data_IF_289223520988
#
_entry.id   IF_289223520988
#
_cell.length_a   1.000
_cell.length_b   1.000
_cell.length_c   1.000
_cell.angle_alpha   90.00
_cell.angle_beta   90.00
_cell.angle_gamma   90.00
#
_symmetry.space_group_name_H-M   'P 1'
#
loop_
_entity.id
_entity.type
_entity.pdbx_description
1 polymer ?
#
# COMPACT_ATOMS: atom_id res chain seq x y z
N UNK A 1 -10.92 -45.86 -1.23
CA UNK A 1 -9.61 -45.39 -1.73
C UNK A 1 -10.66 -43.69 -2.30
N UNK A 2 -10.24 -42.97 -1.80
CA UNK A 2 -10.62 -41.55 -2.28
C UNK A 2 -9.36 -40.89 -3.43
N UNK A 3 -9.44 -41.01 -4.68
CA UNK A 3 -8.26 -40.23 -5.89
C UNK A 3 -8.15 -39.52 -5.43
N UNK A 4 -7.35 -39.32 -4.66
CA UNK A 4 -6.43 -37.73 -4.79
C UNK A 4 -6.09 -37.12 -6.25
N UNK A 5 -7.43 -36.90 -6.49
CA UNK A 5 -6.69 -36.24 -8.01
C UNK A 5 -5.76 -35.10 -7.58
N UNK A 6 -4.12 -34.57 -8.30
CA UNK A 6 -3.64 -34.09 -7.71
C UNK A 6 -4.17 -32.86 -9.39
N UNK A 7 -4.66 -31.60 -8.76
CA UNK A 7 -4.82 -30.59 -9.30
C UNK A 7 -3.97 -29.79 -9.88
N UNK A 8 -3.63 -29.20 -11.09
CA UNK A 8 -2.90 -28.54 -11.77
C UNK A 8 -2.74 -27.18 -11.49
N UNK A 9 -1.99 -26.49 -10.74
CA UNK A 9 -1.63 -25.76 -10.54
C UNK A 9 -0.63 -24.79 -11.77
N UNK A 10 -1.65 -23.79 -12.25
CA UNK A 10 -0.71 -22.89 -12.84
C UNK A 10 -0.81 -21.37 -12.75
N UNK A 11 0.59 -21.11 -12.67
CA UNK A 11 0.76 -19.67 -12.26
C UNK A 11 1.12 -18.59 -13.36
N UNK A 12 0.59 -17.96 -14.02
CA UNK A 12 0.73 -17.16 -14.99
C UNK A 12 0.66 -15.56 -14.63
N UNK A 13 0.91 -14.81 -15.93
CA UNK A 13 0.62 -13.25 -15.66
C UNK A 13 -1.07 -12.96 -15.57
N UNK A 14 -2.11 -11.96 -14.88
CA UNK A 14 -2.74 -11.80 -14.85
C UNK A 14 -3.56 -11.26 -16.64
N UNK A 15 -4.71 -11.61 -16.67
CA UNK A 15 -5.28 -10.87 -17.65
C UNK A 15 -6.44 -10.37 -17.49
N UNK A 16 -6.91 -9.24 -18.51
CA UNK A 16 -8.05 -8.73 -17.89
C UNK A 16 -9.40 -9.27 -17.87
N UNK A 17 -9.64 -10.71 -18.39
CA UNK A 17 -10.76 -11.35 -18.08
C UNK A 17 -10.75 -12.36 -16.74
N UNK A 18 -9.66 -12.44 -15.81
CA UNK A 18 -9.35 -12.65 -14.28
C UNK A 18 -9.87 -11.94 -13.52
N UNK A 19 -10.48 -10.56 -14.02
CA UNK A 19 -10.94 -9.46 -12.85
C UNK A 19 -12.00 -10.09 -12.19
N UNK A 20 -12.96 -10.35 -12.47
CA UNK A 20 -13.98 -10.51 -11.54
C UNK A 20 -13.74 -11.83 -10.97
N UNK A 21 -13.02 -12.66 -11.24
CA UNK A 21 -12.58 -13.98 -10.56
C UNK A 21 -11.83 -13.68 -9.31
N UNK A 22 -10.75 -12.47 -9.56
CA UNK A 22 -9.50 -12.13 -8.40
C UNK A 22 -10.09 -10.84 -7.92
N UNK A 23 -11.27 -10.08 -8.12
CA UNK A 23 -12.50 -9.15 -7.11
C UNK A 23 -12.97 -10.28 -5.98
N UNK A 24 -13.38 -11.74 -6.27
CA UNK A 24 -14.25 -12.55 -5.36
C UNK A 24 -13.12 -13.14 -4.70
N UNK A 25 -11.47 -13.12 -5.49
CA UNK A 25 -10.39 -13.95 -4.42
C UNK A 25 -10.03 -12.79 -3.54
N UNK A 26 -9.90 -11.31 -3.66
CA UNK A 26 -9.53 -10.36 -2.88
C UNK A 26 -10.17 -10.16 -1.62
N UNK A 27 -11.87 -10.22 -2.39
CA UNK A 27 -13.12 -10.08 -1.30
C UNK A 27 -12.80 -11.16 0.19
N UNK A 28 -12.45 -12.40 -0.34
CA UNK A 28 -12.60 -13.67 0.66
C UNK A 28 -11.44 -13.44 1.76
N UNK A 29 -10.57 -13.34 0.57
CA UNK A 29 -8.86 -13.15 1.75
C UNK A 29 -8.53 -11.92 2.36
N UNK A 30 -9.23 -10.64 2.20
CA UNK A 30 -8.81 -9.24 3.04
C UNK A 30 -10.12 -8.77 3.24
N UNK A 31 -11.23 -9.35 2.77
CA UNK A 31 -12.66 -8.68 3.67
C UNK A 31 -12.67 -7.39 2.86
N UNK A 32 -11.83 -6.88 2.47
CA UNK A 32 -12.27 -5.46 1.99
C UNK A 32 -13.42 -4.48 1.15
N UNK A 33 -13.58 -3.75 0.86
CA UNK A 33 -15.08 -3.87 0.09
C UNK A 33 -14.39 -3.72 -1.56
N UNK A 34 -16.11 -4.76 -2.58
CA UNK A 34 -15.67 -4.57 -3.31
C UNK A 34 -15.20 -3.25 -4.57
N UNK A 35 -15.28 -2.36 -4.14
CA UNK A 35 -15.44 -1.34 -5.09
C UNK A 35 -13.62 -0.96 -4.98
N UNK A 36 -12.73 -1.15 -3.82
CA UNK A 36 -11.46 -0.84 -3.61
C UNK A 36 -10.72 -2.13 -4.47
N UNK A 37 -10.90 -3.16 -4.46
CA UNK A 37 -10.17 -4.24 -4.95
C UNK A 37 -10.99 -4.31 -6.43
N UNK A 38 -11.96 -3.95 -6.79
CA UNK A 38 -12.57 -3.40 -8.81
C UNK A 38 -11.64 -2.87 -8.63
N UNK A 39 -11.32 -1.43 -7.55
CA UNK A 39 -10.45 0.00 -8.45
C UNK A 39 -9.39 -0.26 -8.54
N UNK A 40 -8.69 -0.97 -8.00
CA UNK A 40 -7.11 -1.28 -8.17
C UNK A 40 -7.06 -2.41 -9.46
N UNK A 41 -8.02 -3.35 -9.69
CA UNK A 41 -7.50 -4.07 -10.64
C UNK A 41 -7.94 -3.39 -12.23
N UNK A 42 -8.65 -2.30 -12.02
CA UNK A 42 -8.91 -1.70 -13.25
C UNK A 42 -7.63 -0.68 -13.64
N UNK A 43 -7.34 -0.03 -12.25
CA UNK A 43 -6.19 1.05 -12.37
C UNK A 43 -4.95 0.08 -13.04
N UNK A 44 -4.56 -1.52 -12.42
CA UNK A 44 -3.34 -1.78 -12.78
C UNK A 44 -2.86 -2.25 -13.88
N UNK A 45 -3.09 -1.71 -14.92
CA UNK A 45 -2.60 -1.74 -16.29
C UNK A 45 -1.59 -0.52 -16.21
N UNK A 46 -1.91 0.52 -15.51
CA UNK A 46 -1.53 1.50 -15.54
C UNK A 46 -0.92 1.77 -14.41
N UNK A 47 -0.89 0.81 -13.25
CA UNK A 47 0.10 0.67 -12.27
C UNK A 47 1.01 -0.20 -12.23
N UNK A 48 1.09 -1.20 -13.33
CA UNK A 48 1.93 -2.47 -13.04
C UNK A 48 1.45 -3.33 -13.66
N UNK A 49 1.58 -5.12 -13.08
CA UNK A 49 0.81 -5.81 -13.39
C UNK A 49 0.80 -6.51 -11.82
N UNK A 50 0.23 -7.99 -12.14
CA UNK A 50 0.32 -9.53 -11.37
C UNK A 50 0.57 -10.83 -12.20
N UNK A 51 0.69 -11.60 -10.90
CA UNK A 51 0.77 -12.80 -11.12
C UNK A 51 -0.30 -13.61 -10.76
N UNK A 52 -1.27 -14.36 -11.13
CA UNK A 52 -2.17 -15.62 -10.71
C UNK A 52 -1.98 -17.02 -10.21
N UNK A 53 -2.39 -17.26 -9.77
CA UNK A 53 -1.94 -18.96 -9.65
C UNK A 53 -4.04 -19.97 -9.98
N UNK A 54 -3.88 -20.62 -10.54
CA UNK A 54 -5.15 -20.91 -11.20
C UNK A 54 -5.04 -22.42 -10.51
N UNK A 55 -5.96 -22.58 -9.94
CA UNK A 55 -6.61 -24.64 -10.33
C UNK A 55 -7.98 -24.94 -10.90
N UNK A 56 -7.73 -25.59 -12.19
CA UNK A 56 -8.73 -26.13 -12.60
C UNK A 56 -9.53 -24.95 -13.20
N UNK A 57 -9.24 -23.82 -13.36
CA UNK A 57 -9.08 -22.71 -14.21
C UNK A 57 -9.97 -21.33 -12.87
N UNK A 58 -9.66 -21.86 -11.60
CA UNK A 58 -10.42 -21.32 -10.43
C UNK A 58 -9.30 -20.88 -9.74
N UNK A 59 -8.90 -19.16 -9.15
CA UNK A 59 -8.21 -18.94 -8.31
C UNK A 59 -7.45 -19.31 -7.21
N UNK A 60 -6.20 -19.43 -7.28
CA UNK A 60 -5.84 -20.11 -5.80
C UNK A 60 -5.35 -19.49 -5.26
N UNK A 61 -4.91 -18.60 -6.35
CA UNK A 61 -4.10 -17.14 -5.38
C UNK A 61 -3.86 -16.08 -6.20
N UNK A 62 -2.98 -15.11 -5.67
CA UNK A 62 -2.79 -13.39 -6.65
C UNK A 62 -1.50 -13.01 -6.05
N UNK A 63 -0.54 -12.32 -6.58
CA UNK A 63 0.20 -11.13 -6.43
C UNK A 63 0.17 -10.42 -6.80
N UNK A 64 0.19 -8.65 -6.72
CA UNK A 64 0.47 -7.86 -7.53
C UNK A 64 1.88 -7.25 -7.77
N UNK A 65 1.84 -6.34 -8.50
CA UNK A 65 3.34 -5.88 -8.21
C UNK A 65 3.03 -4.08 -9.10
N UNK A 66 2.98 -2.77 -7.83
CA UNK A 66 3.27 -1.47 -8.48
C UNK A 66 4.32 -1.56 -9.06
N UNK A 67 4.21 -0.57 -9.76
CA UNK A 67 5.73 0.07 -10.65
C UNK A 67 5.17 1.39 -11.03
N UNK A 68 4.55 2.51 -10.75
CA UNK A 68 4.38 3.33 -10.54
C UNK A 68 4.65 4.32 -9.23
N UNK A 69 6.00 3.67 -8.82
CA UNK A 69 6.42 4.65 -7.67
C UNK A 69 7.63 4.51 -8.18
N UNK A 70 8.45 5.62 -7.16
CA UNK A 70 9.71 6.18 -7.39
C UNK A 70 10.46 6.94 -5.91
N UNK A 71 11.60 6.46 -6.02
CA UNK A 71 12.36 7.28 -4.84
C UNK A 71 13.72 7.58 -5.24
N UNK A 72 13.00 9.24 -5.70
CA UNK A 72 14.85 9.71 -6.65
C UNK A 72 14.24 9.45 -8.29
N UNK A 73 15.70 8.88 -8.70
CA UNK A 73 16.04 8.33 -10.39
C UNK A 73 15.25 6.88 -9.72
N UNK A 74 15.27 5.80 -9.14
CA UNK A 74 15.50 4.20 -8.86
C UNK A 74 13.59 4.26 -8.89
N UNK A 75 13.00 3.45 -9.49
CA UNK A 75 12.07 2.65 -9.70
C UNK A 75 11.98 1.79 -8.98
N UNK A 76 10.43 1.92 -7.97
CA UNK A 76 10.11 0.68 -7.06
C UNK A 76 9.27 -0.58 -7.57
N UNK A 77 9.47 -1.78 -7.41
CA UNK A 77 8.23 -2.78 -7.66
C UNK A 77 8.14 -3.03 -6.67
N UNK A 78 7.11 -2.49 -5.75
CA UNK A 78 6.10 -3.08 -4.80
C UNK A 78 5.18 -4.50 -5.15
N UNK A 79 5.86 -5.01 -3.85
CA UNK A 79 4.83 -6.25 -3.89
C UNK A 79 3.94 -5.90 -3.23
N UNK A 80 2.38 -6.01 -3.52
CA UNK A 80 1.17 -5.92 -2.85
C UNK A 80 0.19 -7.32 -2.84
N UNK A 81 -1.28 -6.76 -2.23
CA UNK A 81 -2.27 -7.91 -1.69
C UNK A 81 -1.56 -9.19 -2.45
N UNK A 82 -0.53 -9.94 -1.59
CA UNK A 82 -0.31 -11.21 -1.77
C UNK A 82 -1.71 -12.04 -1.21
N UNK A 83 -2.33 -12.88 -2.30
CA UNK A 83 -3.62 -13.60 -1.70
C UNK A 83 -3.09 -14.69 -2.02
N UNK A 84 -3.37 -15.92 -0.82
CA UNK A 84 -4.08 -17.51 -1.58
C UNK A 84 -5.03 -17.59 -0.57
N UNK A 85 -6.00 -18.60 -1.34
CA UNK A 85 -7.22 -18.89 -1.00
C UNK A 85 -6.79 -20.14 0.29
N UNK A 86 -7.46 -20.00 1.12
CA UNK A 86 -7.46 -21.00 2.46
C UNK A 86 -7.06 -22.43 2.28
N UNK A 87 -7.81 -22.94 1.27
CA UNK A 87 -7.64 -24.46 0.34
C UNK A 87 -6.47 -24.75 0.15
N UNK A 88 -5.53 -23.51 -0.50
CA UNK A 88 -4.15 -24.06 -1.27
C UNK A 88 -2.86 -23.38 -0.19
N UNK A 89 -3.24 -22.92 0.88
CA UNK A 89 -2.43 -22.44 2.15
C UNK A 89 -1.68 -23.67 2.52
N UNK A 90 0.05 -23.34 2.82
CA UNK A 90 0.54 -24.61 3.17
C UNK A 90 1.23 -25.52 1.73
N UNK A 91 0.94 -25.35 0.59
CA UNK A 91 1.09 -25.48 -0.87
C UNK A 91 2.48 -24.97 -1.32
N UNK A 92 3.04 -23.93 -0.66
CA UNK A 92 4.17 -22.39 -1.50
C UNK A 92 3.83 -21.70 -2.33
N UNK A 93 2.31 -21.45 -2.51
CA UNK A 93 1.86 -20.72 -3.55
C UNK A 93 2.00 -19.44 -3.16
N UNK A 94 2.40 -18.84 -2.06
CA UNK A 94 2.58 -17.41 -1.27
C UNK A 94 4.01 -17.34 -2.14
N UNK A 95 4.78 -18.10 -1.76
CA UNK A 95 6.64 -18.09 -2.39
C UNK A 95 6.50 -17.96 -3.60
N UNK A 96 5.71 -18.62 -4.86
CA UNK A 96 5.70 -18.72 -6.05
C UNK A 96 5.43 -17.68 -6.97
N UNK A 97 4.34 -16.82 -6.02
CA UNK A 97 3.28 -16.26 -6.23
C UNK A 97 3.98 -14.69 -6.34
N UNK A 98 5.05 -14.67 -4.85
CA UNK A 98 5.78 -13.46 -4.51
C UNK A 98 7.18 -13.04 -5.68
N UNK A 99 7.17 -14.44 -5.15
CA UNK A 99 9.03 -14.66 -6.73
C UNK A 99 8.30 -14.23 -8.21
N UNK A 100 7.35 -14.71 -8.43
CA UNK A 100 6.96 -14.11 -9.71
C UNK A 100 6.48 -13.29 -9.66
N UNK A 101 5.91 -12.64 -8.82
CA UNK A 101 5.73 -10.70 -9.45
C UNK A 101 6.91 -10.18 -8.74
N UNK A 102 8.27 -10.22 -8.19
CA UNK A 102 8.91 -9.49 -7.94
C UNK A 102 9.95 -9.82 -9.66
N UNK A 103 10.28 -10.58 -10.15
CA UNK A 103 10.57 -10.89 -11.70
C UNK A 103 9.63 -9.86 -12.58
N UNK A 104 8.62 -10.72 -12.32
CA UNK A 104 7.56 -9.34 -13.10
C UNK A 104 7.66 -7.95 -13.38
N UNK A 105 8.21 -7.53 -11.72
CA UNK A 105 8.50 -5.96 -11.95
C UNK A 105 9.87 -5.64 -12.23
N UNK A 106 10.61 -6.16 -12.03
CA UNK A 106 12.14 -6.35 -13.22
C UNK A 106 11.71 -6.57 -14.32
N UNK A 107 10.95 -7.00 -14.91
CA UNK A 107 11.15 -7.04 -16.66
C UNK A 107 9.92 -5.63 -16.76
N UNK A 108 9.34 -5.23 -15.84
CA UNK A 108 8.63 -3.88 -16.01
C UNK A 108 9.82 -2.77 -15.57
N UNK A 109 10.58 -2.84 -15.35
CA UNK A 109 12.03 -2.03 -15.62
C UNK A 109 12.05 -1.29 -13.80
N UNK A 110 11.69 -2.18 -13.23
CA UNK A 110 11.91 -1.46 -11.51
C UNK A 110 13.94 -1.91 -11.59
N UNK A 111 14.35 -0.84 -10.61
CA UNK A 111 15.20 -1.02 -9.92
C UNK A 111 15.61 -1.16 -8.41
N UNK A 112 14.42 -1.75 -8.03
CA UNK A 112 14.54 -2.37 -7.13
C UNK A 112 13.05 -3.33 -6.15
N UNK A 113 13.02 -4.03 -5.50
CA UNK A 113 12.13 -5.00 -5.17
C UNK A 113 11.46 -4.35 -3.91
N UNK A 114 10.36 -3.85 -3.24
CA UNK A 114 9.95 -3.70 -1.83
C UNK A 114 8.32 -4.42 -1.56
N UNK A 115 8.46 -4.37 -0.42
CA UNK A 115 6.95 -4.99 0.13
C UNK A 115 6.69 -4.64 1.17
N UNK A 116 5.12 -3.82 2.16
CA UNK A 116 4.59 -3.68 3.02
C UNK A 116 4.21 -5.06 4.05
N UNK A 117 5.01 -6.01 4.93
CA UNK A 117 4.50 -6.90 5.75
C UNK A 117 3.25 -7.14 6.57
N UNK A 118 2.51 -7.34 6.22
CA UNK A 118 1.54 -7.25 7.08
C UNK A 118 1.81 -7.83 8.57
N UNK A 119 2.80 -8.46 8.90
CA UNK A 119 2.68 -9.19 10.75
C UNK A 119 4.54 -9.40 10.52
N UNK A 120 4.74 -8.86 11.61
CA UNK A 120 6.47 -8.85 11.84
C UNK A 120 6.97 -10.27 11.30
N UNK A 121 6.32 -11.40 11.66
CA UNK A 121 6.66 -12.74 10.93
C UNK A 121 7.22 -13.01 9.38
N UNK A 122 6.55 -11.81 8.86
CA UNK A 122 6.70 -11.77 7.49
C UNK A 122 7.93 -11.36 6.55
N UNK A 123 8.82 -10.27 7.67
CA UNK A 123 9.82 -9.84 7.38
C UNK A 123 10.70 -11.01 7.18
N UNK A 124 11.14 -11.57 8.17
CA UNK A 124 11.94 -12.70 7.16
C UNK A 124 11.72 -13.83 6.00
N UNK A 125 10.25 -14.08 6.02
CA UNK A 125 10.11 -14.94 5.16
C UNK A 125 10.18 -14.49 3.88
N UNK A 126 9.82 -12.42 3.65
CA UNK A 126 10.01 -12.19 2.41
C UNK A 126 11.53 -11.87 2.32
N UNK A 127 12.68 -11.77 3.02
CA UNK A 127 13.93 -11.63 3.13
C UNK A 127 14.27 -13.34 2.51
N UNK A 128 13.86 -14.22 2.85
CA UNK A 128 14.61 -15.60 2.55
C UNK A 128 13.82 -15.71 0.98
N UNK A 129 13.16 -15.39 0.80
CA UNK A 129 12.25 -15.36 -0.46
C UNK A 129 12.65 -14.28 -1.84
N UNK A 130 12.61 -12.85 -1.42
CA UNK A 130 12.76 -12.13 -2.55
C UNK A 130 13.65 -10.96 -2.15
N UNK A 131 14.25 -11.18 -1.08
CA UNK A 131 15.86 -10.55 -0.43
C UNK A 131 15.59 -9.44 0.19
N UNK A 132 14.08 -9.31 0.40
CA UNK A 132 13.73 -7.41 1.00
C UNK A 132 13.86 -7.48 2.75
N UNK A 133 14.39 -6.78 3.28
CA UNK A 133 15.08 -6.30 4.53
C UNK A 133 14.48 -5.28 5.67
N UNK A 134 13.91 -5.05 6.55
CA UNK A 134 13.51 -4.05 6.97
C UNK A 134 14.12 -2.88 6.30
N UNK A 135 13.48 -1.74 5.85
CA UNK A 135 14.55 -0.63 5.22
C UNK A 135 13.98 0.73 5.69
N UNK A 136 12.39 0.59 6.77
CA UNK A 136 11.71 1.86 6.74
C UNK A 136 11.15 1.39 7.89
N UNK A 137 10.84 2.34 8.91
CA UNK A 137 10.66 2.27 10.25
C UNK A 137 9.62 3.48 10.51
N UNK A 138 8.21 3.64 10.78
CA UNK A 138 7.35 4.50 11.29
C UNK A 138 7.16 4.56 13.02
N UNK A 139 7.05 5.43 13.01
CA UNK A 139 5.66 5.83 14.93
C UNK A 139 4.94 5.71 14.74
N UNK A 140 3.69 5.37 15.48
CA UNK A 140 2.26 6.28 15.99
C UNK A 140 1.85 6.81 16.87
N UNK A 141 1.50 8.08 16.50
CA UNK A 141 0.46 9.27 18.17
C UNK A 141 -0.46 8.83 17.62
N UNK A 142 -1.11 8.62 19.35
CA UNK A 142 -2.62 9.12 19.13
C UNK A 142 -2.68 10.56 20.10
N UNK A 143 -3.86 11.06 19.20
CA UNK A 143 -3.89 12.45 19.03
C UNK A 143 -5.44 13.07 19.67
N UNK A 144 -5.95 13.63 20.54
CA UNK A 144 -7.32 13.95 21.19
C UNK A 144 -7.62 15.01 20.06
N UNK A 145 -8.81 14.90 19.45
CA UNK A 145 -9.40 15.40 18.17
C UNK A 145 -9.83 16.83 18.87
N UNK A 146 -9.51 18.46 17.94
CA UNK A 146 -10.01 19.40 18.53
C UNK A 146 -10.15 20.66 17.08
N UNK A 147 -11.21 20.93 17.08
CA UNK A 147 -11.35 22.08 16.06
C UNK A 147 -10.03 22.70 16.17
N UNK A 148 -10.18 23.17 14.32
CA UNK A 148 -9.06 23.79 13.92
C UNK A 148 -9.63 23.96 12.21
N UNK A 149 -8.13 24.22 11.37
CA UNK A 149 -8.17 24.62 10.10
C UNK A 149 -9.56 23.29 9.21
N UNK A 150 -10.61 24.09 8.71
CA UNK A 150 -11.26 22.94 7.75
C UNK A 150 -10.71 21.93 6.95
N UNK A 151 -10.93 20.64 6.33
CA UNK A 151 -10.57 19.71 5.65
C UNK A 151 -11.24 20.74 4.18
N UNK A 152 -10.62 20.57 3.09
CA UNK A 152 -10.66 21.34 2.22
C UNK A 152 -10.71 19.39 1.20
N UNK A 153 -11.46 18.91 0.46
CA UNK A 153 -11.00 17.82 -0.09
C UNK A 153 -10.75 18.04 -1.44
N UNK A 154 -9.57 17.23 -2.16
CA UNK A 154 -8.53 17.66 -3.11
C UNK A 154 -8.33 16.40 -4.06
N UNK A 155 -8.81 16.74 -5.25
CA UNK A 155 -8.48 15.83 -6.40
C UNK A 155 -7.46 15.02 -6.43
N UNK A 156 -6.76 13.90 -6.60
CA UNK A 156 -5.54 13.06 -6.31
C UNK A 156 -4.56 13.84 -7.09
N UNK A 157 -4.87 14.69 -8.14
CA UNK A 157 -3.64 15.27 -9.09
C UNK A 157 -3.40 16.61 -7.93
N UNK A 158 -4.17 17.31 -7.72
CA UNK A 158 -3.94 18.19 -6.77
C UNK A 158 -2.98 18.19 -5.70
N UNK A 159 -3.32 16.84 -5.05
CA UNK A 159 -3.21 16.00 -3.90
C UNK A 159 -1.17 16.26 -3.97
N UNK A 160 -1.44 15.31 -5.18
CA UNK A 160 0.26 15.04 -5.28
C UNK A 160 0.80 16.16 -5.71
N UNK A 161 0.28 17.19 -7.00
CA UNK A 161 1.59 18.69 -6.84
C UNK A 161 1.75 19.29 -5.55
N UNK A 162 0.64 19.55 -4.70
CA UNK A 162 1.19 19.64 -3.29
C UNK A 162 1.80 18.96 -2.41
N UNK A 163 2.32 17.39 -2.34
CA UNK A 163 2.63 16.34 -1.57
C UNK A 163 4.18 16.58 -2.27
N UNK A 164 4.28 16.47 -3.38
CA UNK A 164 5.64 17.11 -4.31
C UNK A 164 6.70 18.22 -3.60
N UNK A 165 5.97 19.29 -3.81
CA UNK A 165 5.70 20.69 -3.56
C UNK A 165 6.77 20.76 -2.36
N UNK A 166 6.24 19.97 -1.13
CA UNK A 166 6.08 19.90 0.43
C UNK A 166 7.25 18.94 1.19
N UNK A 167 7.52 18.37 0.41
CA UNK A 167 8.52 16.91 -0.15
C UNK A 167 9.53 17.48 -0.62
N UNK A 168 10.10 18.56 -1.90
CA UNK A 168 10.84 18.90 -2.50
C UNK A 168 12.10 18.77 -1.12
N UNK A 169 13.27 18.16 -2.39
CA UNK A 169 14.74 18.30 -1.33
C UNK A 169 14.62 16.94 -0.31
N UNK A 170 13.76 16.46 -0.38
CA UNK A 170 13.82 14.95 0.94
C UNK A 170 13.82 14.02 -0.09
N UNK A 171 14.31 13.28 0.15
CA UNK A 171 14.30 11.71 -0.21
C UNK A 171 12.96 10.90 -0.05
N UNK A 172 11.91 10.82 -0.97
CA UNK A 172 10.84 10.77 -0.77
C UNK A 172 9.95 9.66 -2.01
N UNK A 173 8.98 9.11 -1.70
CA UNK A 173 8.12 7.99 -2.50
C UNK A 173 7.38 9.14 -3.44
N UNK A 174 7.58 9.20 -5.18
CA UNK A 174 6.61 10.15 -5.80
C UNK A 174 5.85 8.74 -6.27
N UNK A 175 4.66 9.19 -6.65
CA UNK A 175 3.28 8.40 -7.03
C UNK A 175 2.55 9.02 -8.15
N UNK A 176 2.74 7.77 -9.21
CA UNK A 176 2.10 7.85 -10.50
C UNK A 176 0.71 8.10 -10.33
N UNK A 177 0.55 8.91 -11.31
CA UNK A 177 -1.52 9.09 -11.06
C UNK A 177 -2.07 8.15 -10.89
N UNK A 178 -2.26 7.50 -11.78
CA UNK A 178 -2.83 5.85 -11.22
C UNK A 178 -2.84 5.75 -9.73
N UNK A 179 -1.98 5.63 -9.53
CA UNK A 179 -1.33 5.34 -7.98
C UNK A 179 -1.79 6.44 -6.78
N UNK A 180 -1.71 7.43 -7.19
CA UNK A 180 -2.48 8.25 -6.01
C UNK A 180 -4.10 8.21 -6.45
N UNK A 181 -4.45 7.79 -7.26
CA UNK A 181 -5.74 7.98 -7.62
C UNK A 181 -6.58 6.50 -6.81
N UNK A 182 -5.34 5.81 -6.88
CA UNK A 182 -5.95 4.30 -6.01
C UNK A 182 -5.77 4.53 -4.94
N UNK A 183 -4.99 5.36 -4.05
CA UNK A 183 -4.55 6.36 -2.75
C UNK A 183 -6.06 6.62 -1.86
N UNK A 184 -6.34 7.98 -3.28
CA UNK A 184 -7.26 8.86 -2.81
C UNK A 184 -8.83 7.44 -2.97
N UNK A 185 -9.63 6.38 -3.75
CA UNK A 185 -9.99 5.18 -3.45
C UNK A 185 -9.90 4.84 -2.13
N UNK A 186 -9.36 4.32 -1.97
CA UNK A 186 -9.01 3.56 -0.29
C UNK A 186 -9.35 4.64 0.52
N UNK A 187 -8.52 5.75 0.78
CA UNK A 187 -9.32 6.25 1.65
C UNK A 187 -11.02 6.48 1.86
N UNK A 188 -11.08 6.75 0.72
CA UNK A 188 -12.40 6.90 1.00
C UNK A 188 -13.12 5.81 0.97
N UNK A 189 -13.11 4.51 0.44
CA UNK A 189 -13.99 3.77 0.78
C UNK A 189 -13.92 3.50 2.64
N UNK A 190 -13.57 3.52 2.98
CA UNK A 190 -12.79 3.79 4.73
C UNK A 190 -13.37 5.05 5.14
N UNK A 191 -14.21 5.75 4.28
CA UNK A 191 -15.00 7.58 5.04
C UNK A 191 -13.73 8.49 5.40
N UNK A 192 -12.71 8.52 4.35
CA UNK A 192 -12.00 9.75 4.57
C UNK A 192 -11.93 10.30 2.85
N UNK A 193 -10.44 10.64 2.76
CA UNK A 193 -10.12 11.11 1.56
C UNK A 193 -8.91 11.58 1.66
N UNK A 194 -8.47 12.45 0.67
CA UNK A 194 -7.20 13.11 0.85
C UNK A 194 -7.24 14.74 0.57
N UNK A 195 -6.87 15.64 1.24
CA UNK A 195 -7.22 16.69 1.82
C UNK A 195 -6.55 18.00 2.07
N UNK A 196 -6.53 19.51 1.89
CA UNK A 196 -5.89 20.31 2.32
C UNK A 196 -6.33 20.83 3.97
N UNK A 197 -5.31 21.53 4.50
CA UNK A 197 -5.89 20.86 6.19
C UNK A 197 -4.50 22.08 6.23
N UNK A 198 -5.15 23.61 6.95
CA UNK A 198 -4.11 24.69 7.58
C UNK A 198 -2.99 24.72 6.58
N UNK A 199 -2.68 25.20 5.39
CA UNK A 199 -1.73 24.94 5.10
C UNK A 199 -1.12 24.17 4.52
N UNK A 200 -1.40 22.92 4.90
CA UNK A 200 -0.37 21.72 4.55
C UNK A 200 -1.55 20.23 4.58
N UNK A 201 -1.52 19.39 3.84
CA UNK A 201 -1.87 18.55 3.22
C UNK A 201 -1.99 16.91 4.49
N UNK A 202 -3.61 16.62 4.21
CA UNK A 202 -3.60 15.08 4.73
C UNK A 202 -3.95 13.83 4.05
N UNK A 203 -3.65 12.58 4.30
CA UNK A 203 -4.10 11.98 3.72
C UNK A 203 -4.69 10.65 4.81
N UNK A 204 -6.13 10.81 5.16
CA UNK A 204 -6.72 10.46 6.06
C UNK A 204 -7.89 9.04 5.59
N UNK A 205 -8.27 8.17 6.63
CA UNK A 205 -9.93 7.76 6.57
C UNK A 205 -10.17 7.30 8.02
N UNK A 206 -11.23 6.78 8.23
CA UNK A 206 -11.61 6.13 9.19
C UNK A 206 -11.57 4.70 9.55
N UNK A 207 -10.87 4.26 10.97
CA UNK A 207 -10.74 3.22 11.08
C UNK A 207 -11.63 3.04 12.84
N UNK A 208 -11.98 1.71 13.12
CA UNK A 208 -12.43 1.84 14.29
C UNK A 208 -12.88 3.15 15.31
N UNK A 209 -13.46 3.90 14.89
CA UNK A 209 -13.91 5.11 15.07
C UNK A 209 -12.74 6.39 15.49
N UNK A 210 -12.18 6.22 14.99
CA UNK A 210 -10.11 7.19 14.83
C UNK A 210 -10.19 7.28 13.53
N UNK A 211 -9.75 8.60 13.33
CA UNK A 211 -9.28 9.10 11.81
C UNK A 211 -7.51 8.59 12.14
N UNK A 212 -7.29 8.07 11.05
CA UNK A 212 -6.09 7.09 10.62
C UNK A 212 -5.50 8.09 9.67
N UNK A 213 -4.23 8.90 10.07
CA UNK A 213 -3.61 10.03 9.44
C UNK A 213 -2.27 9.24 8.74
N UNK A 214 -2.27 8.35 7.76
CA UNK A 214 -1.69 7.63 6.92
C UNK A 214 -0.19 8.83 6.23
N UNK A 215 -0.30 10.24 6.10
CA UNK A 215 0.23 11.26 5.46
C UNK A 215 0.04 12.63 6.44
N UNK A 216 0.57 13.46 7.16
CA UNK A 216 0.46 14.48 7.21
C UNK A 216 1.88 15.47 6.84
N UNK A 217 1.15 16.38 5.88
CA UNK A 217 2.65 17.14 5.25
C UNK A 217 2.42 18.70 5.78
N UNK A 218 3.29 18.99 5.82
CA UNK A 218 3.28 20.69 6.19
C UNK A 218 5.03 21.55 6.40
N UNK A 219 4.67 22.44 6.09
CA UNK A 219 6.37 23.20 5.86
C UNK A 219 7.21 23.12 7.56
N UNK A 220 6.37 23.03 8.58
CA UNK A 220 6.57 23.32 9.58
C UNK A 220 6.29 21.93 10.06
N UNK A 221 7.18 20.89 10.26
CA UNK A 221 7.06 19.74 11.19
C UNK A 221 6.30 19.16 12.71
N UNK A 222 6.43 20.08 12.91
CA UNK A 222 5.93 20.62 14.68
C UNK A 222 4.84 20.74 14.06
N UNK A 223 3.85 21.45 13.47
CA UNK A 223 2.62 21.97 12.76
C UNK A 223 1.27 20.22 13.20
N UNK A 224 2.20 19.25 12.31
CA UNK A 224 1.19 18.25 11.94
C UNK A 224 0.59 17.50 12.89
N UNK A 225 0.79 17.56 14.25
CA UNK A 225 0.15 17.20 15.05
C UNK A 225 -0.98 17.45 15.32
N UNK A 226 -1.18 19.05 15.30
CA UNK A 226 -2.29 20.12 15.30
C UNK A 226 -3.22 19.94 13.81
N UNK A 227 -2.44 19.75 12.63
CA UNK A 227 -3.29 19.39 11.78
C UNK A 227 -4.12 17.99 11.83
N UNK A 228 -3.38 17.12 11.94
CA UNK A 228 -4.38 15.70 12.84
C UNK A 228 -5.23 15.76 13.67
N UNK A 229 -5.27 16.28 14.48
CA UNK A 229 -6.25 17.01 15.63
C UNK A 229 -7.42 17.75 14.93
N UNK A 230 -7.48 18.48 13.82
CA UNK A 230 -8.30 19.17 13.18
C UNK A 230 -8.68 18.00 12.03
N UNK A 231 -8.30 17.18 11.44
CA UNK A 231 -8.60 16.46 10.43
C UNK A 231 -9.69 15.29 11.17
N UNK A 232 -9.44 15.59 12.86
CA UNK A 232 -9.96 13.90 13.08
C UNK A 232 -11.21 14.42 13.56
N UNK A 233 -11.66 15.98 14.67
CA UNK A 233 -12.69 16.48 14.70
C UNK A 233 -13.24 16.86 13.22
N UNK A 234 -12.94 17.45 12.27
CA UNK A 234 -13.77 17.40 10.90
C UNK A 234 -14.28 15.64 10.84
N UNK A 235 -13.46 14.93 11.01
CA UNK A 235 -14.08 13.61 10.52
C UNK A 235 -14.79 13.51 11.18
N UNK A 236 -15.08 13.51 12.65
CA UNK A 236 -16.29 13.25 13.03
C UNK A 236 -15.57 12.58 14.18
N UNK A 237 -14.36 11.94 14.22
CA UNK A 237 -13.78 10.96 15.39
C UNK A 237 -13.18 11.84 16.50
N UNK A 238 -13.33 11.08 17.59
CA UNK A 238 -12.31 11.90 18.41
C UNK A 238 -11.32 11.70 18.73
N UNK A 239 -10.67 10.73 18.23
CA UNK A 239 -8.64 11.09 18.24
C UNK A 239 -8.54 10.84 16.89
N UNK A 240 -7.64 11.11 16.22
CA UNK A 240 -6.01 10.84 15.21
C UNK A 240 -5.50 9.59 15.91
N UNK A 241 -5.03 8.59 15.12
CA UNK A 241 -3.80 8.07 14.98
C UNK A 241 -2.88 8.94 13.62
N UNK A 242 -2.00 9.35 14.02
CA UNK A 242 -0.85 9.44 13.17
C UNK A 242 0.28 8.96 13.05
N UNK A 243 0.28 8.77 11.36
CA UNK A 243 1.78 7.66 11.10
C UNK A 243 2.66 8.87 10.87
N UNK A 244 3.79 8.64 11.16
CA UNK A 244 5.05 9.65 10.92
C UNK A 244 6.33 8.94 10.63
N UNK A 245 7.25 9.47 9.85
CA UNK A 245 8.52 8.62 9.49
C UNK A 245 9.29 8.29 11.14
N UNK A 246 9.70 6.91 11.41
CA UNK A 246 10.14 6.46 12.30
C UNK A 246 12.08 6.08 11.93
N UNK A 247 12.69 5.51 13.34
CA UNK A 247 14.19 5.14 13.17
C UNK A 247 14.13 4.11 14.29
N UNK A 248 15.48 3.64 13.82
CA UNK A 248 15.76 1.92 14.52
C UNK A 248 15.00 1.97 15.70
N UNK A 249 14.10 1.02 15.77
CA UNK A 249 13.48 0.76 17.44
C UNK A 249 12.00 1.02 17.10
N UNK A 250 12.15 1.61 15.77
CA UNK A 250 10.62 1.86 16.17
C UNK A 250 9.53 0.73 15.54
N UNK A 251 8.39 1.28 15.12
CA UNK A 251 7.84 -0.55 14.63
C UNK A 251 8.29 -0.35 13.03
N UNK A 252 8.84 -1.69 12.56
CA UNK A 252 9.31 -2.00 11.41
C UNK A 252 8.10 -1.73 10.40
N UNK A 253 8.23 -0.68 9.41
CA UNK A 253 7.34 -0.49 7.98
C UNK A 253 7.55 -1.02 6.80
N UNK A 254 8.17 -0.39 6.23
CA UNK A 254 8.22 -1.19 4.25
C UNK A 254 9.76 -1.99 4.49
N UNK A 255 9.64 -2.88 3.91
CA UNK A 255 10.61 -3.82 3.66
C UNK A 255 11.09 -3.64 2.19
N UNK A 256 12.74 -3.55 2.01
CA UNK A 256 12.82 -3.28 0.25
C UNK A 256 14.80 -4.11 0.45
N UNK A 257 14.39 -3.97 -1.10
CA UNK A 257 16.25 -5.00 -1.16
C UNK A 257 17.15 -3.77 -0.46
N UNK A 258 17.97 -4.67 0.05
CA UNK A 258 19.53 -3.81 0.56
C UNK A 258 20.25 -2.55 0.09
N UNK A 259 20.12 -1.85 0.77
CA UNK A 259 21.43 -0.22 0.14
C UNK A 259 19.68 0.09 -1.29
N UNK A 260 18.74 0.14 -1.04
CA UNK A 260 17.91 1.02 -2.35
C UNK A 260 17.09 1.80 -1.83
N UNK A 261 17.03 1.77 -0.53
CA UNK A 261 16.30 3.04 0.39
C UNK A 261 17.59 3.84 1.36
N UNK A 262 17.43 5.37 1.46
CA UNK A 262 18.03 5.58 2.43
C UNK A 262 17.33 5.65 3.70
N UNK A 263 17.41 5.55 5.14
CA UNK A 263 16.91 5.26 6.11
C UNK A 263 15.88 6.62 6.50
N UNK A 264 16.44 8.29 5.35
CA UNK A 264 15.81 8.73 5.82
C UNK A 264 14.51 9.20 4.47
N UNK A 265 14.34 8.03 4.18
CA UNK A 265 13.31 8.28 3.02
C UNK A 265 12.18 8.33 3.40
N UNK A 266 11.16 9.35 3.10
CA UNK A 266 9.31 9.59 3.15
C UNK A 266 8.75 8.46 2.39
N UNK A 267 8.61 7.45 3.34
CA UNK A 267 7.01 6.36 2.25
C UNK A 267 6.45 6.30 3.07
N UNK A 268 5.34 7.54 3.37
CA UNK A 268 3.99 7.63 4.29
C UNK A 268 2.79 6.91 3.64
N UNK A 269 2.65 6.75 1.97
CA UNK A 269 1.92 5.95 1.73
C UNK A 269 2.22 4.65 0.62
N UNK A 270 1.56 3.41 1.15
CA UNK A 270 1.59 2.48 0.66
C UNK A 270 0.05 1.20 0.38
N UNK A 271 -0.78 2.15 0.38
CA UNK A 271 -1.63 1.33 -0.01
C UNK A 271 -2.16 0.20 0.95
N UNK A 272 -1.79 0.39 2.27
CA UNK A 272 -2.82 -0.40 3.52
C UNK A 272 -3.45 0.11 4.27
#
# INVERSE_FOLDING_TARGET
>A
MQETTTKTIEVREIRPEDSAALIDLWRRVFGDPEELAASFLRLLPEMGGGVAAFADGEPAGAAYIVTGLKVGDKRAAYLYAVAVSPPFRGMGLGERLSVSAAVLGRRLGADFVCTLPAQPGLYDWYEKRIGTRCALYRRSEVIDAHEGPALIPLSPAAYNERREELLAGLPHLSLSEAAITYESINCRCFGGGLYAVGGGIAAAYVEDGRAVLREVLCSDPAGRPALAAAAASALGCAQALLYSPGGHGDEPYLAAEPGALGTDCVWNLAFD
#
